data_IF_115941108823
#
_entry.id   IF_115941108823
#
_cell.length_a   1.000
_cell.length_b   1.000
_cell.length_c   1.000
_cell.angle_alpha   90.00
_cell.angle_beta   90.00
_cell.angle_gamma   90.00
#
_symmetry.space_group_name_H-M   'P 1'
#
loop_
_entity.id
_entity.type
_entity.pdbx_description
1 polymer ?
#
# COMPACT_ATOMS: atom_id res chain seq x y z
N UNK A 1 -1.60 23.53 -22.80
CA UNK A 1 -2.54 22.14 -22.09
C UNK A 1 -1.47 21.64 -21.45
N UNK A 2 -1.26 20.96 -20.20
CA UNK A 2 -0.12 20.09 -19.68
C UNK A 2 -1.05 18.44 -19.72
N UNK A 3 -0.86 17.73 -20.48
CA UNK A 3 -1.32 16.37 -20.06
C UNK A 3 -0.34 15.25 -19.40
N UNK A 4 -0.80 14.36 -18.14
CA UNK A 4 -0.19 13.90 -17.50
C UNK A 4 -0.34 12.38 -17.30
N UNK A 5 0.97 11.30 -18.12
CA UNK A 5 0.45 9.86 -18.24
C UNK A 5 1.07 8.90 -17.39
N UNK A 6 0.71 7.67 -16.43
CA UNK A 6 1.00 7.07 -15.86
C UNK A 6 1.75 5.92 -17.15
N UNK A 7 2.59 5.21 -17.18
CA UNK A 7 3.36 4.66 -18.50
C UNK A 7 3.06 5.34 -19.63
N UNK A 8 1.37 4.39 -20.14
CA UNK A 8 0.64 5.02 -21.44
C UNK A 8 -0.35 5.45 -21.06
N UNK A 9 -0.84 5.75 -19.87
CA UNK A 9 -2.56 6.12 -19.46
C UNK A 9 -2.32 6.98 -19.50
N UNK A 10 -3.58 8.19 -19.84
CA UNK A 10 -3.80 9.29 -19.21
C UNK A 10 -4.22 9.42 -17.82
N UNK A 11 -3.77 10.19 -17.37
CA UNK A 11 -4.20 10.05 -15.58
C UNK A 11 -4.75 11.35 -15.29
N UNK A 12 -4.31 12.61 -16.05
CA UNK A 12 -4.91 13.78 -16.04
C UNK A 12 -4.49 14.86 -16.70
N UNK A 13 -4.65 15.85 -17.14
CA UNK A 13 -4.68 17.09 -17.61
C UNK A 13 -4.74 18.61 -17.00
N UNK A 14 -3.93 19.64 -17.54
CA UNK A 14 -3.57 21.05 -16.77
C UNK A 14 -4.13 21.82 -17.79
N UNK A 15 -5.25 22.69 -17.88
CA UNK A 15 -4.55 23.84 -18.58
C UNK A 15 -3.76 24.95 -17.14
N UNK A 16 -2.78 25.44 -18.10
CA UNK A 16 -1.90 26.30 -17.42
C UNK A 16 -2.19 27.39 -17.68
N UNK A 17 -2.82 28.18 -16.86
CA UNK A 17 -3.28 29.89 -16.96
C UNK A 17 -2.44 30.81 -16.27
N UNK A 18 -1.07 29.95 -15.68
CA UNK A 18 -0.39 31.41 -14.86
C UNK A 18 0.89 31.58 -16.00
N UNK A 19 0.91 33.19 -16.14
CA UNK A 19 2.14 33.39 -17.16
C UNK A 19 3.44 32.95 -17.23
N UNK A 20 4.17 32.51 -16.16
CA UNK A 20 5.27 32.20 -15.88
C UNK A 20 5.25 30.75 -16.20
N UNK A 21 3.90 30.03 -16.53
CA UNK A 21 3.88 28.23 -16.90
C UNK A 21 4.02 27.51 -15.61
N UNK A 22 3.71 28.25 -14.63
CA UNK A 22 3.59 27.43 -13.55
C UNK A 22 2.33 26.37 -13.06
N UNK A 23 1.98 25.10 -13.24
CA UNK A 23 1.34 24.41 -12.69
C UNK A 23 1.04 23.37 -11.58
N UNK A 24 0.41 22.60 -11.43
CA UNK A 24 0.18 21.50 -10.29
C UNK A 24 -0.92 20.72 -10.30
N UNK A 25 -0.35 19.47 -10.23
CA UNK A 25 -1.16 18.55 -10.63
C UNK A 25 -1.32 17.71 -9.13
N UNK A 26 -2.82 16.44 -9.10
CA UNK A 26 -2.90 16.16 -8.04
C UNK A 26 -3.75 14.81 -8.73
N UNK A 27 -3.24 13.66 -8.19
CA UNK A 27 -3.37 12.40 -8.86
C UNK A 27 -4.84 11.63 -8.43
N UNK A 28 -5.59 11.17 -8.51
CA UNK A 28 -6.45 9.80 -7.77
C UNK A 28 -5.50 8.81 -7.24
N UNK A 29 -6.39 8.23 -6.40
CA UNK A 29 -5.37 7.01 -5.85
C UNK A 29 -4.40 6.36 -7.37
N UNK A 30 -3.47 6.00 -7.04
CA UNK A 30 -2.07 4.77 -7.97
C UNK A 30 -2.62 4.03 -7.22
N UNK A 31 -2.44 2.47 -8.27
CA UNK A 31 -2.30 1.22 -7.56
C UNK A 31 -0.85 1.29 -7.22
N UNK A 32 -0.81 0.22 -5.97
CA UNK A 32 0.46 0.05 -5.51
C UNK A 32 1.06 -1.00 -6.12
N UNK A 33 2.49 -0.83 -6.35
CA UNK A 33 3.78 -0.83 -6.86
C UNK A 33 4.36 0.05 -7.87
N UNK A 34 4.89 0.41 -9.27
CA UNK A 34 5.94 1.00 -9.80
C UNK A 34 4.77 2.02 -10.34
N UNK A 35 5.10 3.30 -10.54
CA UNK A 35 4.18 4.34 -10.97
C UNK A 35 5.19 5.17 -11.90
N UNK A 36 5.21 4.96 -13.63
CA UNK A 36 6.34 6.04 -13.87
C UNK A 36 5.71 7.24 -14.73
N UNK A 37 5.75 8.61 -14.28
CA UNK A 37 4.63 9.37 -14.53
C UNK A 37 5.76 10.51 -15.57
N UNK A 38 5.21 10.55 -16.67
CA UNK A 38 5.32 11.67 -17.89
C UNK A 38 4.79 13.00 -18.21
N UNK A 39 5.20 14.02 -19.22
CA UNK A 39 4.40 14.71 -19.40
C UNK A 39 4.52 14.93 -20.64
N UNK A 40 3.40 16.02 -21.17
CA UNK A 40 3.90 16.45 -22.62
C UNK A 40 2.69 17.56 -23.18
N UNK A 41 3.14 18.42 -23.63
CA UNK A 41 2.68 20.24 -23.59
C UNK A 41 1.89 19.86 -24.68
N UNK A 42 0.95 20.28 -24.97
CA UNK A 42 -0.01 20.89 -26.05
C UNK A 42 0.01 22.50 -26.34
N UNK A 43 -0.06 22.92 -26.99
CA UNK A 43 0.07 24.62 -27.43
C UNK A 43 -1.56 24.74 -28.35
N UNK A 44 -1.42 26.03 -28.51
CA UNK A 44 -2.67 26.38 -28.82
C UNK A 44 -3.62 25.81 -30.25
N UNK A 45 -2.40 25.23 -31.16
CA UNK A 45 -2.44 25.10 -32.20
C UNK A 45 -2.87 23.90 -32.33
N UNK A 46 -2.38 22.86 -31.27
CA UNK A 46 -2.73 21.45 -31.80
C UNK A 46 -1.09 21.01 -31.57
N UNK A 47 0.16 21.33 -31.42
CA UNK A 47 1.48 21.02 -31.63
C UNK A 47 1.52 19.95 -30.23
N UNK A 48 2.02 18.89 -29.82
CA UNK A 48 2.61 18.31 -29.00
C UNK A 48 3.60 17.90 -28.73
N UNK A 49 4.30 18.53 -27.99
CA UNK A 49 5.84 17.71 -27.60
C UNK A 49 6.19 16.34 -27.23
N UNK A 50 7.69 16.17 -27.39
CA UNK A 50 7.92 14.58 -26.49
C UNK A 50 7.60 15.15 -25.05
N UNK A 51 7.24 13.31 -25.33
CA UNK A 51 7.42 13.38 -23.53
C UNK A 51 8.44 13.87 -22.64
N UNK A 52 8.36 14.16 -21.26
CA UNK A 52 9.89 14.17 -20.24
C UNK A 52 10.12 12.84 -20.09
N UNK A 53 11.29 13.37 -19.61
CA UNK A 53 11.77 11.67 -18.49
C UNK A 53 11.06 11.65 -17.97
N UNK A 54 10.90 9.84 -17.57
CA UNK A 54 9.65 9.36 -16.00
C UNK A 54 10.13 9.76 -14.70
N UNK A 55 9.41 10.38 -14.45
CA UNK A 55 9.10 10.48 -12.51
C UNK A 55 9.04 9.08 -12.26
N UNK A 56 9.59 8.09 -11.42
CA UNK A 56 9.27 6.93 -10.92
C UNK A 56 8.98 6.75 -9.48
N UNK A 57 7.90 6.53 -9.09
CA UNK A 57 7.40 6.70 -7.57
C UNK A 57 7.04 4.84 -7.44
N UNK A 58 7.68 4.41 -6.12
CA UNK A 58 7.16 3.11 -5.62
C UNK A 58 6.47 3.29 -4.59
N UNK A 59 4.98 3.00 -4.98
CA UNK A 59 3.52 2.61 -4.23
C UNK A 59 3.29 2.07 -3.39
N UNK A 60 3.58 1.82 -2.13
CA UNK A 60 2.96 1.05 -1.09
C UNK A 60 1.93 1.21 -0.07
N UNK A 61 0.93 1.49 -0.76
CA UNK A 61 -0.31 1.66 0.15
C UNK A 61 -1.09 0.61 1.39
N UNK A 62 -0.85 -0.92 0.41
CA UNK A 62 -1.02 -1.93 1.50
C UNK A 62 -0.74 -2.45 2.72
N UNK A 63 -1.83 -1.99 3.53
CA UNK A 63 -1.79 -2.27 4.89
C UNK A 63 -1.45 -3.61 5.13
N UNK A 64 -0.60 -3.69 6.35
CA UNK A 64 -0.41 -4.98 6.42
C UNK A 64 -1.73 -5.92 7.11
N UNK A 65 -1.40 -7.29 6.91
CA UNK A 65 -2.73 -8.20 7.20
C UNK A 65 -3.13 -8.23 8.94
N UNK A 66 -4.43 -8.19 9.24
CA UNK A 66 -4.68 -8.19 11.26
C UNK A 66 -4.17 -9.58 11.22
N UNK A 67 -2.61 -9.20 11.96
CA UNK A 67 -2.74 -11.08 12.98
C UNK A 67 -3.74 -12.06 12.78
N UNK A 68 -3.58 -12.87 12.77
CA UNK A 68 -4.93 -14.52 13.16
C UNK A 68 -5.04 -14.40 14.77
N UNK A 69 -5.95 -15.09 15.06
CA UNK A 69 -5.97 -15.20 16.52
C UNK A 69 -4.46 -15.80 16.99
N UNK A 70 -4.27 -15.62 18.47
CA UNK A 70 -3.37 -16.61 18.98
C UNK A 70 -3.92 -17.67 19.58
N UNK A 71 -3.68 -18.88 19.60
CA UNK A 71 -4.52 -20.04 20.14
C UNK A 71 -3.62 -20.28 21.01
N UNK A 72 -4.12 -21.50 22.19
CA UNK A 72 -3.57 -21.79 23.51
C UNK A 72 -3.63 -23.27 23.21
N UNK A 73 -2.66 -24.00 23.52
CA UNK A 73 -2.85 -25.80 23.56
C UNK A 73 -2.71 -25.68 25.25
N UNK A 74 -3.05 -26.58 26.32
CA UNK A 74 -2.48 -27.15 27.59
C UNK A 74 -2.34 -28.59 26.80
N UNK A 75 -1.83 -29.03 27.32
CA UNK A 75 -0.81 -30.28 27.51
C UNK A 75 -0.57 -31.19 28.72
N UNK A 76 -0.48 -30.44 29.79
CA UNK A 76 -0.77 -31.19 31.37
C UNK A 76 -2.05 -31.94 32.06
N UNK A 77 -1.92 -33.13 32.20
CA UNK A 77 -3.10 -34.35 32.75
C UNK A 77 -4.23 -33.45 33.91
N UNK A 78 -5.57 -33.78 33.55
CA UNK A 78 -6.50 -33.10 33.68
C UNK A 78 -7.31 -31.83 33.29
N UNK A 79 -6.59 -30.94 32.32
CA UNK A 79 -7.10 -30.23 31.17
C UNK A 79 -6.14 -30.14 30.04
N UNK A 80 -6.52 -30.63 29.26
CA UNK A 80 -6.00 -31.09 27.90
C UNK A 80 -6.64 -30.42 26.46
N UNK A 81 -6.35 -29.67 25.72
CA UNK A 81 -6.14 -29.47 24.53
C UNK A 81 -6.68 -28.04 24.24
N UNK A 82 -7.47 -27.23 23.16
CA UNK A 82 -7.10 -25.91 22.81
C UNK A 82 -7.55 -25.18 24.08
N UNK A 83 -7.07 -24.22 24.53
CA UNK A 83 -7.30 -23.12 25.49
C UNK A 83 -8.17 -22.19 24.65
N UNK A 84 -9.62 -22.20 25.21
CA UNK A 84 -10.42 -21.18 24.61
C UNK A 84 -10.43 -19.74 25.14
N UNK A 85 -10.96 -18.45 24.39
CA UNK A 85 -10.98 -17.07 25.08
C UNK A 85 -11.51 -17.08 26.62
N UNK A 86 -10.58 -16.58 27.08
CA UNK A 86 -10.91 -16.46 28.81
C UNK A 86 -10.95 -18.27 29.20
N UNK A 87 -10.50 -19.17 28.52
CA UNK A 87 -10.11 -20.26 29.43
C UNK A 87 -9.09 -20.76 30.42
N UNK A 88 -9.41 -21.82 31.56
CA UNK A 88 -8.24 -22.23 32.03
C UNK A 88 -7.26 -22.92 31.93
N UNK A 89 -6.47 -23.18 31.80
CA UNK A 89 -5.10 -23.90 31.93
C UNK A 89 -4.57 -24.18 33.39
N UNK A 90 -3.71 -25.35 33.48
CA UNK A 90 -3.17 -26.09 34.29
C UNK A 90 -1.49 -25.92 34.20
N UNK A 91 -1.36 -26.07 32.68
CA UNK A 91 -0.02 -26.05 31.84
C UNK A 91 0.86 -24.62 32.73
N UNK A 92 2.33 -24.42 32.86
CA UNK A 92 2.51 -23.64 33.28
C UNK A 92 3.67 -23.15 32.05
N UNK A 93 3.97 -23.91 31.24
CA UNK A 93 3.96 -23.51 29.89
C UNK A 93 3.26 -23.61 28.85
N UNK A 94 2.12 -22.74 28.14
CA UNK A 94 0.93 -22.78 27.50
C UNK A 94 1.60 -23.06 25.97
N UNK A 95 1.50 -23.54 25.12
CA UNK A 95 1.88 -23.51 23.75
C UNK A 95 1.25 -22.42 22.65
N UNK A 96 1.68 -21.23 23.17
CA UNK A 96 0.87 -19.86 21.87
C UNK A 96 1.22 -20.40 20.17
N UNK A 97 0.07 -20.29 19.29
CA UNK A 97 0.72 -20.72 18.46
C UNK A 97 -0.51 -19.77 17.10
N UNK A 98 0.10 -18.97 16.33
CA UNK A 98 -0.69 -17.84 15.35
C UNK A 98 0.24 -17.50 14.12
N UNK A 99 -0.61 -16.68 13.00
CA UNK A 99 0.14 -16.44 12.18
C UNK A 99 0.26 -14.84 12.34
N UNK A 100 0.89 -14.79 11.61
CA UNK A 100 1.56 -12.90 11.57
C UNK A 100 2.23 -12.26 10.30
N UNK A 101 2.35 -11.23 9.61
CA UNK A 101 2.83 -11.00 8.75
C UNK A 101 3.95 -11.02 8.98
N UNK A 102 5.39 -11.31 7.75
CA UNK A 102 6.92 -11.25 7.79
C UNK A 102 7.27 -9.51 8.47
N UNK A 103 8.54 -10.16 9.35
CA UNK A 103 9.04 -8.79 9.96
C UNK A 103 7.72 -8.39 11.42
N UNK A 104 6.60 -8.88 11.52
CA UNK A 104 6.06 -8.58 12.16
C UNK A 104 6.35 -8.26 14.01
N UNK A 105 6.40 -7.80 14.90
CA UNK A 105 6.87 -7.40 16.01
C UNK A 105 5.84 -8.56 17.07
N UNK A 106 5.79 -9.80 17.84
CA UNK A 106 5.31 -10.51 18.65
C UNK A 106 5.96 -10.45 20.16
N UNK A 107 4.89 -9.58 20.63
CA UNK A 107 4.92 -9.54 21.99
C UNK A 107 4.23 -10.41 23.12
N UNK A 108 4.43 -10.78 24.43
CA UNK A 108 3.86 -11.39 25.20
C UNK A 108 3.54 -11.06 26.09
#
# INVERSE_FOLDING_TARGET
MVSIYNDTKLVGSVEVTATDGSWSFTTDELDDGVASLTTKVTDKAGNVSEPTPPIVLHIDATAPAVPQAITGTDDVAWYQGAINHNGLTNDAQPTLSGVVEGNASVTI
#
